data_IF_650963273883
#
_entry.id   IF_650963273883
#
_cell.length_a   1.000
_cell.length_b   1.000
_cell.length_c   1.000
_cell.angle_alpha   90.00
_cell.angle_beta   90.00
_cell.angle_gamma   90.00
#
_symmetry.space_group_name_H-M   'P 1'
#
loop_
_entity.id
_entity.type
_entity.pdbx_description
1 polymer ?
#
# COMPACT_ATOMS: atom_id res chain seq x y z
N UNK A 1 -13.21 -8.08 17.66
CA UNK A 1 -11.93 -8.07 17.09
C UNK A 1 -12.80 -9.57 16.64
N UNK A 2 -11.92 -9.41 14.69
CA UNK A 2 -12.17 -10.65 14.23
C UNK A 2 -11.26 -11.43 13.54
N UNK A 3 -11.01 -12.60 13.56
CA UNK A 3 -10.01 -13.97 13.63
C UNK A 3 -10.25 -14.80 12.52
N UNK A 4 -9.27 -14.48 11.62
CA UNK A 4 -9.73 -15.89 10.24
C UNK A 4 -8.24 -16.52 10.09
N UNK A 5 -8.73 -17.77 9.70
CA UNK A 5 -7.76 -18.85 9.75
C UNK A 5 -7.94 -19.21 8.66
N UNK A 6 -6.36 -19.19 7.71
CA UNK A 6 -6.06 -19.92 6.74
C UNK A 6 -4.64 -20.83 6.52
N UNK A 7 -5.24 -21.82 5.69
CA UNK A 7 -4.57 -22.92 5.70
C UNK A 7 -2.86 -22.89 5.21
N UNK A 8 -2.85 -21.84 4.59
CA UNK A 8 -1.27 -21.47 3.97
C UNK A 8 -1.30 -19.96 3.71
N UNK A 9 0.19 -19.34 3.33
CA UNK A 9 0.22 -18.26 3.00
C UNK A 9 -0.49 -17.37 1.75
N UNK A 10 -0.39 -18.45 0.79
CA UNK A 10 -1.29 -18.22 -0.09
C UNK A 10 -3.31 -18.01 -0.11
N UNK A 11 -3.20 -18.50 0.48
CA UNK A 11 -5.11 -18.31 0.72
C UNK A 11 -5.08 -17.21 1.78
N UNK A 12 -4.30 -16.91 2.93
CA UNK A 12 -4.47 -15.35 3.58
C UNK A 12 -4.50 -14.54 2.51
N UNK A 13 -2.86 -14.15 1.92
CA UNK A 13 -3.34 -13.42 1.18
C UNK A 13 -4.39 -13.69 0.26
N UNK A 14 -4.78 -13.97 -0.81
CA UNK A 14 -5.70 -14.06 -1.57
C UNK A 14 -7.50 -13.70 -0.34
N UNK A 15 -7.58 -13.94 0.33
CA UNK A 15 -8.43 -13.54 1.73
C UNK A 15 -7.91 -11.70 1.89
N UNK A 16 -6.82 -11.57 2.48
CA UNK A 16 -6.58 -10.17 2.60
C UNK A 16 -6.51 -9.17 1.77
N UNK A 17 -6.76 -9.78 -0.06
CA UNK A 17 -6.92 -9.23 -1.26
C UNK A 17 -8.28 -9.25 -1.46
N UNK A 18 -9.24 -9.75 -1.39
CA UNK A 18 -10.59 -10.02 -1.05
C UNK A 18 -10.97 -8.62 -0.42
N UNK A 19 -10.59 -8.70 0.85
CA UNK A 19 -11.56 -7.97 1.86
C UNK A 19 -10.60 -6.55 1.78
N UNK A 20 -9.36 -6.42 1.50
CA UNK A 20 -9.16 -4.61 0.91
C UNK A 20 -9.67 -4.80 -0.58
N UNK A 21 -10.37 -5.47 -1.36
CA UNK A 21 -10.73 -5.22 -2.87
C UNK A 21 -12.43 -4.44 -2.50
N UNK A 22 -13.17 -5.57 -1.50
CA UNK A 22 -14.27 -5.46 -1.33
C UNK A 22 -14.40 -4.13 -0.68
N UNK A 23 -13.74 -3.62 0.17
CA UNK A 23 -13.74 -1.94 1.11
C UNK A 23 -13.98 -0.99 0.23
N UNK A 24 -12.82 -1.39 -0.80
CA UNK A 24 -12.57 0.06 -1.64
C UNK A 24 -13.83 -0.54 -2.78
N UNK A 25 -13.97 -1.34 -3.03
CA UNK A 25 -15.56 -1.36 -3.69
C UNK A 25 -17.00 -0.92 -3.03
N UNK A 26 -16.87 -1.22 -2.22
CA UNK A 26 -18.42 -1.15 -1.11
C UNK A 26 -17.73 0.37 -0.89
N UNK A 27 -17.14 1.02 -0.56
CA UNK A 27 -16.59 2.85 -0.36
C UNK A 27 -17.77 3.48 -0.94
N UNK A 28 -18.32 4.34 -0.36
CA UNK A 28 -19.77 5.04 -0.72
C UNK A 28 -19.45 7.01 -0.39
N UNK A 29 -18.42 6.86 0.31
CA UNK A 29 -18.45 8.34 0.56
C UNK A 29 -18.13 8.97 -0.38
N UNK A 30 -18.13 10.55 -0.42
CA UNK A 30 -17.34 11.24 -0.95
C UNK A 30 -16.37 11.62 -0.76
N UNK A 31 -15.66 11.27 -0.70
CA UNK A 31 -13.90 11.08 -0.02
C UNK A 31 -12.95 10.08 -0.40
N UNK A 32 -11.37 10.01 -0.73
CA UNK A 32 -10.90 9.10 -1.40
C UNK A 32 -11.08 8.00 -0.01
N UNK A 33 -10.64 6.77 -0.66
CA UNK A 33 -10.57 5.52 0.29
C UNK A 33 -9.20 5.39 0.54
N UNK A 34 -8.89 5.47 2.31
CA UNK A 34 -7.80 5.63 2.90
C UNK A 34 -7.10 4.70 3.34
N UNK A 35 -5.98 3.99 2.48
CA UNK A 35 -5.30 2.43 3.09
C UNK A 35 -3.75 2.88 3.58
N UNK A 36 -3.94 2.46 4.48
CA UNK A 36 -2.55 2.24 5.35
C UNK A 36 -1.73 0.65 4.58
N UNK A 37 -0.52 1.08 4.42
CA UNK A 37 -0.11 -0.36 3.69
C UNK A 37 1.45 -0.57 4.57
N UNK A 38 1.90 -1.62 5.25
CA UNK A 38 2.98 -1.92 5.50
C UNK A 38 4.09 -2.57 4.53
N UNK A 39 5.21 -2.74 4.28
CA UNK A 39 6.51 -3.53 3.92
C UNK A 39 6.44 -4.82 4.28
N UNK A 40 7.98 -5.14 3.88
CA UNK A 40 7.93 -6.91 4.07
C UNK A 40 7.51 -7.63 3.47
N UNK A 41 7.59 -8.97 4.04
CA UNK A 41 7.32 -10.26 3.12
C UNK A 41 5.79 -10.64 3.15
N UNK A 42 5.79 -10.24 4.54
CA UNK A 42 4.48 -10.44 4.63
C UNK A 42 2.69 -10.19 3.61
N UNK A 43 2.93 -8.47 3.63
CA UNK A 43 2.14 -8.57 2.66
C UNK A 43 2.25 -8.64 0.97
N UNK A 44 3.30 -9.13 0.66
CA UNK A 44 3.23 -9.81 -0.93
C UNK A 44 2.80 -10.28 -1.71
N UNK A 45 1.93 -11.38 -1.25
CA UNK A 45 1.17 -12.16 -1.23
C UNK A 45 -0.33 -11.64 -1.66
N UNK A 46 -0.58 -10.43 -0.39
CA UNK A 46 -1.41 -9.64 -0.96
C UNK A 46 -1.39 -8.37 -2.06
N UNK A 47 -0.21 -7.90 -2.24
CA UNK A 47 -0.13 -7.23 -2.97
C UNK A 47 0.04 -7.47 -4.03
N UNK A 48 0.24 -9.00 -4.67
CA UNK A 48 0.34 -9.83 -6.09
C UNK A 48 -1.26 -9.82 -6.25
N UNK A 49 -2.12 -10.58 -5.58
CA UNK A 49 -3.43 -10.32 -5.90
C UNK A 49 -3.74 -9.30 -6.21
N UNK A 50 -3.88 -8.17 -5.31
CA UNK A 50 -4.38 -6.89 -5.59
C UNK A 50 -4.18 -6.21 -7.28
N UNK A 51 -2.66 -6.53 -7.34
CA UNK A 51 -2.17 -5.82 -8.76
C UNK A 51 -3.15 -7.09 -9.44
N UNK A 52 -3.30 -8.09 -9.85
CA UNK A 52 -4.15 -9.31 -10.39
C UNK A 52 -5.58 -8.78 -10.49
N UNK A 53 -6.04 -8.66 -9.50
CA UNK A 53 -7.35 -7.87 -9.56
C UNK A 53 -7.32 -6.42 -10.19
N UNK A 54 -6.75 -5.87 -10.17
CA UNK A 54 -6.63 -4.03 -10.86
C UNK A 54 -6.48 -4.64 -12.18
N UNK A 55 -5.66 -5.41 -12.82
CA UNK A 55 -5.69 -5.41 -14.18
C UNK A 55 -6.45 -6.05 -14.68
N UNK A 56 -7.33 -7.13 -14.02
CA UNK A 56 -8.65 -7.56 -14.10
C UNK A 56 -9.82 -6.73 -14.22
N UNK A 57 -9.22 -5.42 -13.84
CA UNK A 57 -10.49 -4.73 -13.68
C UNK A 57 -11.40 -4.83 -12.34
N UNK A 58 -11.49 -5.71 -11.53
CA UNK A 58 -12.22 -5.82 -10.47
C UNK A 58 -12.03 -5.32 -9.31
N UNK A 59 -11.11 -4.16 -9.01
CA UNK A 59 -10.88 -3.18 -8.00
C UNK A 59 -9.85 -2.35 -9.09
N UNK A 60 -10.34 -1.10 -8.50
CA UNK A 60 -9.42 0.24 -8.85
C UNK A 60 -8.80 1.03 -7.89
N UNK A 61 -7.91 1.07 -7.96
CA UNK A 61 -6.42 2.24 -6.79
C UNK A 61 -6.85 3.96 -7.31
N UNK A 62 -7.86 4.74 -8.42
CA UNK A 62 -7.92 5.84 -8.92
C UNK A 62 -8.52 6.65 -7.96
N UNK A 63 -9.25 6.52 -6.90
CA UNK A 63 -9.82 7.17 -6.04
C UNK A 63 -9.78 6.34 -4.43
N UNK A 64 -8.28 6.07 -4.59
CA UNK A 64 -7.62 5.43 -3.19
C UNK A 64 -6.49 6.41 -2.53
N UNK A 65 -6.40 6.58 -1.58
CA UNK A 65 -4.54 7.31 -1.18
C UNK A 65 -4.48 6.42 0.05
N UNK A 66 -3.30 6.11 -0.13
CA UNK A 66 -1.97 5.61 0.56
C UNK A 66 -1.08 6.18 1.70
N UNK A 67 -0.88 5.27 2.68
CA UNK A 67 -0.05 5.87 3.68
C UNK A 67 0.88 4.30 4.30
N UNK A 68 2.16 4.65 4.26
CA UNK A 68 3.15 3.79 4.50
C UNK A 68 3.28 4.28 6.00
N UNK A 69 3.66 2.92 6.73
CA UNK A 69 3.91 3.33 8.29
C UNK A 69 5.23 3.85 8.67
N UNK A 70 6.28 4.05 7.54
CA UNK A 70 7.30 4.10 8.34
C UNK A 70 8.35 3.97 7.12
N UNK A 71 9.67 4.71 7.09
CA UNK A 71 10.89 4.87 6.31
C UNK A 71 12.14 4.93 6.49
N UNK A 72 12.94 4.46 6.15
CA UNK A 72 14.63 4.78 6.88
C UNK A 72 15.37 6.19 6.93
N UNK A 73 15.54 6.59 7.73
CA UNK A 73 16.58 8.36 7.61
C UNK A 73 17.06 7.66 7.37
N UNK A 74 18.00 9.09 6.69
CA UNK A 74 19.40 8.85 5.83
C UNK A 74 19.22 7.69 4.63
N UNK A 75 18.08 7.40 3.85
CA UNK A 75 18.49 6.68 2.58
C UNK A 75 17.55 7.25 1.70
N UNK A 76 17.85 7.45 0.14
CA UNK A 76 17.64 8.03 -0.65
C UNK A 76 15.84 7.02 -1.46
N UNK A 77 15.32 7.83 -1.68
CA UNK A 77 13.98 6.76 -2.05
C UNK A 77 14.47 6.04 -3.38
N UNK A 78 15.61 6.12 -3.97
CA UNK A 78 15.83 5.33 -5.49
C UNK A 78 16.79 4.40 -4.72
N UNK A 79 17.36 4.34 -3.49
CA UNK A 79 18.25 3.38 -2.78
C UNK A 79 16.95 1.90 -3.16
N UNK A 80 17.40 0.74 -3.30
CA UNK A 80 17.01 -0.53 -3.49
C UNK A 80 16.43 -1.06 -2.22
N UNK A 81 16.96 -0.30 -1.04
CA UNK A 81 16.76 -0.99 0.18
C UNK A 81 15.60 -0.02 1.01
N UNK A 82 15.03 1.22 0.00
CA UNK A 82 14.14 2.13 0.88
C UNK A 82 12.76 1.66 0.76
N UNK A 83 11.72 2.10 1.84
CA UNK A 83 10.64 1.97 1.43
C UNK A 83 9.56 1.78 0.01
N UNK A 84 10.17 3.25 -0.17
CA UNK A 84 9.88 4.02 -1.50
C UNK A 84 9.86 2.84 -2.73
N UNK A 85 11.19 2.23 -2.81
CA UNK A 85 11.55 1.95 -3.47
C UNK A 85 10.89 0.31 -4.00
N UNK A 86 10.90 -0.17 -2.60
CA UNK A 86 10.20 -1.78 -2.33
C UNK A 86 8.67 -1.73 -2.48
N UNK A 87 7.82 -0.35 -2.59
CA UNK A 87 6.52 -0.47 -2.76
C UNK A 87 6.19 0.00 -3.98
N UNK A 88 6.74 1.02 -4.54
CA UNK A 88 6.96 0.96 -6.10
C UNK A 88 7.18 0.21 -6.80
N UNK A 89 8.43 -0.89 -6.75
CA UNK A 89 8.65 -2.09 -7.18
C UNK A 89 7.69 -3.12 -7.19
N UNK A 90 6.93 -3.52 -6.14
CA UNK A 90 6.28 -4.44 -5.58
C UNK A 90 4.91 -4.17 -5.86
N UNK A 91 4.16 -3.00 -5.99
CA UNK A 91 2.66 -2.64 -5.81
C UNK A 91 2.75 -1.06 -6.80
N UNK A 92 3.03 0.01 -6.37
CA UNK A 92 2.43 1.07 -6.97
C UNK A 92 2.59 1.08 -8.56
N UNK A 93 3.70 0.83 -9.04
CA UNK A 93 3.71 0.72 -10.30
C UNK A 93 3.26 -0.22 -10.92
N UNK A 94 2.52 -1.25 -10.72
CA UNK A 94 1.54 -2.06 -11.18
C UNK A 94 0.21 -1.95 -11.29
N UNK A 95 -0.59 -0.51 -10.85
CA UNK A 95 -1.98 -0.66 -10.38
C UNK A 95 -2.05 0.96 -10.78
N UNK A 96 -3.56 0.72 -11.08
CA UNK A 96 -3.78 2.19 -11.27
C UNK A 96 -4.01 3.63 -10.02
N UNK A 97 -3.65 3.53 -9.16
CA UNK A 97 -2.99 4.50 -8.47
C UNK A 97 -2.67 5.73 -9.03
N UNK A 98 -3.06 7.19 -9.05
CA UNK A 98 -2.03 8.53 -9.20
C UNK A 98 -1.11 8.70 -8.09
N UNK A 99 -0.24 9.01 -9.11
CA UNK A 99 1.30 9.07 -7.86
C UNK A 99 0.95 10.26 -6.70
N UNK A 100 -0.05 11.62 -6.78
CA UNK A 100 -0.25 12.04 -5.72
C UNK A 100 -0.97 11.56 -5.14
N UNK A 101 -1.81 10.43 -4.98
CA UNK A 101 -1.67 9.81 -3.88
C UNK A 101 -1.18 8.55 -2.89
N UNK A 102 0.21 8.26 -3.25
CA UNK A 102 1.13 7.76 -2.84
C UNK A 102 1.34 8.64 -1.44
N UNK A 103 1.57 8.43 -0.53
CA UNK A 103 2.13 8.71 0.92
C UNK A 103 3.26 7.75 1.56
N UNK A 104 4.60 8.57 1.51
CA UNK A 104 5.68 7.69 2.30
C UNK A 104 6.00 8.74 2.71
N UNK A 105 6.92 8.61 4.21
CA UNK A 105 8.02 9.84 4.72
C UNK A 105 9.21 9.87 4.09
N UNK A 106 9.46 11.15 3.64
CA UNK A 106 10.42 11.43 3.40
C UNK A 106 12.29 10.84 4.42
N UNK A 107 12.52 10.35 4.17
CA UNK A 107 13.73 9.67 4.76
C UNK A 107 14.40 10.73 5.20
N UNK A 108 15.20 11.43 3.78
CA UNK A 108 16.04 12.74 3.20
C UNK A 108 15.86 14.06 3.99
N UNK A 109 14.84 14.39 4.64
CA UNK A 109 14.05 15.25 5.73
C UNK A 109 15.42 16.02 6.50
N UNK A 110 15.72 17.66 6.43
CA UNK A 110 16.21 18.05 7.29
C UNK A 110 15.85 18.16 8.70
N UNK A 111 14.64 18.15 8.54
CA UNK A 111 14.13 18.40 9.81
C UNK A 111 12.98 17.30 10.21
N UNK A 112 13.29 15.85 10.81
CA UNK A 112 12.39 14.94 11.01
C UNK A 112 11.13 15.28 11.30
N UNK A 113 11.17 16.25 12.82
CA UNK A 113 10.05 16.28 13.40
C UNK A 113 8.75 17.51 12.37
N UNK A 114 9.69 17.99 11.57
CA UNK A 114 8.32 19.03 10.45
C UNK A 114 8.19 17.41 9.88
N UNK A 115 9.34 17.09 9.48
CA UNK A 115 8.24 15.84 7.96
C UNK A 115 7.27 15.01 8.89
N UNK A 116 7.47 14.43 10.29
CA UNK A 116 6.32 14.12 11.15
C UNK A 116 5.06 14.62 10.79
N UNK A 117 5.31 16.04 11.22
CA UNK A 117 4.04 16.88 11.39
C UNK A 117 3.33 16.90 10.17
N UNK A 118 3.86 17.47 8.79
CA UNK A 118 3.74 17.18 7.64
C UNK A 118 2.66 15.88 6.92
N UNK A 119 3.65 14.66 7.69
CA UNK A 119 2.79 13.57 7.42
C UNK A 119 1.62 13.47 7.97
#
# INVERSE_FOLDING_TARGET
MKLIIKNNYDDMSAWAAQHIADAINNHKEDRPFVLGLPTGSSPLGTYKRLIEMNKAGTVSFKNVVTFNMDEYVGLPREHDQSYWYFMHDNFFNHIDIPAENVNILNGMASDLEAECQRY
#
